data_IF_334427160063
#
_entry.id   IF_334427160063
#
_cell.length_a   1.000
_cell.length_b   1.000
_cell.length_c   1.000
_cell.angle_alpha   90.00
_cell.angle_beta   90.00
_cell.angle_gamma   90.00
#
_symmetry.space_group_name_H-M   'P 1'
#
loop_
_entity.id
_entity.type
_entity.pdbx_description
1 polymer ?
#
# COMPACT_ATOMS: atom_id res chain seq x y z
N UNK A 1 -5.20 11.18 -10.32
CA UNK A 1 -4.97 9.75 -10.74
C UNK A 1 -5.88 8.74 -10.25
N UNK A 2 -6.74 7.90 -10.76
CA UNK A 2 -8.04 7.20 -10.50
C UNK A 2 -7.05 6.16 -9.45
N UNK A 3 -7.56 5.68 -8.53
CA UNK A 3 -7.55 4.49 -7.93
C UNK A 3 -8.31 3.38 -7.26
N UNK A 4 -8.23 2.48 -7.04
CA UNK A 4 -8.91 0.98 -6.88
C UNK A 4 -7.94 0.69 -5.47
N UNK A 5 -8.95 0.66 -4.23
CA UNK A 5 -8.81 -0.44 -3.38
C UNK A 5 -9.48 -1.48 -2.88
N UNK A 6 -8.31 -2.86 -2.98
CA UNK A 6 -9.21 -3.92 -2.75
C UNK A 6 -10.13 -4.06 -1.53
N UNK A 7 -11.15 -4.57 -1.56
CA UNK A 7 -11.84 -4.96 -0.06
C UNK A 7 -11.10 -5.43 1.07
N UNK A 8 -10.25 -6.53 0.57
CA UNK A 8 -9.63 -7.22 1.67
C UNK A 8 -8.51 -5.91 2.45
N UNK A 9 -7.79 -5.14 1.36
CA UNK A 9 -6.61 -4.12 1.69
C UNK A 9 -7.66 -3.17 2.81
N UNK A 10 -8.69 -2.78 2.02
CA UNK A 10 -9.38 -1.45 2.51
C UNK A 10 -10.03 -2.05 4.36
N UNK A 11 -10.43 -3.66 4.68
CA UNK A 11 -10.52 -3.96 5.84
C UNK A 11 -9.70 -4.22 6.58
N UNK A 12 -8.45 -4.48 6.26
CA UNK A 12 -7.01 -4.39 7.12
C UNK A 12 -6.55 -3.20 7.44
N UNK A 13 -6.53 -2.20 6.30
CA UNK A 13 -6.35 -0.52 6.73
C UNK A 13 -7.15 0.08 7.84
N UNK A 14 -8.75 -0.03 7.40
CA UNK A 14 -9.59 0.65 8.86
C UNK A 14 -9.16 -0.63 10.15
N UNK A 15 -8.92 -1.48 10.43
CA UNK A 15 -8.58 -2.34 11.37
C UNK A 15 -7.66 -1.75 11.94
N UNK A 16 -6.39 -1.63 11.31
CA UNK A 16 -5.27 -1.09 11.96
C UNK A 16 -5.12 0.02 12.14
N UNK A 17 -6.14 1.63 11.39
CA UNK A 17 -5.81 2.62 11.84
C UNK A 17 -6.86 2.79 13.10
N UNK A 18 -7.67 1.70 13.32
CA UNK A 18 -8.23 1.53 14.74
C UNK A 18 -7.58 1.86 15.83
N UNK A 19 -6.70 0.72 15.85
CA UNK A 19 -5.76 0.75 16.67
C UNK A 19 -4.58 1.54 17.00
N UNK A 20 -4.35 2.13 16.06
CA UNK A 20 -2.96 3.12 15.61
C UNK A 20 -3.71 4.61 14.92
N UNK A 21 -4.19 5.17 15.72
CA UNK A 21 -4.95 6.38 15.04
C UNK A 21 -4.09 7.19 14.17
N UNK A 22 -2.93 7.78 15.11
CA UNK A 22 -1.90 8.27 13.90
C UNK A 22 -1.41 7.89 12.44
N UNK A 23 -1.72 6.53 12.68
CA UNK A 23 -1.56 5.40 11.11
C UNK A 23 -2.80 5.98 10.07
N UNK A 24 -3.68 6.81 10.30
CA UNK A 24 -3.93 7.22 9.41
C UNK A 24 -3.72 8.29 8.29
N UNK A 25 -3.14 9.14 9.27
CA UNK A 25 -2.77 10.63 8.63
C UNK A 25 -1.53 10.52 7.64
N UNK A 26 -0.90 9.30 8.08
CA UNK A 26 0.57 8.46 7.61
C UNK A 26 -0.09 7.80 5.90
N UNK A 27 -1.17 7.09 6.63
CA UNK A 27 -1.42 6.72 5.18
C UNK A 27 -2.10 7.44 4.26
N UNK A 28 -3.16 8.48 4.20
CA UNK A 28 -3.17 9.51 3.61
C UNK A 28 -2.55 9.91 2.89
N UNK A 29 -0.98 10.41 3.46
CA UNK A 29 -0.23 11.07 3.20
C UNK A 29 0.65 10.44 1.69
N UNK A 30 0.90 9.15 2.33
CA UNK A 30 1.48 8.40 1.50
C UNK A 30 1.07 7.87 0.14
N UNK A 31 -0.49 7.51 0.54
CA UNK A 31 -1.44 7.36 -0.76
C UNK A 31 -1.65 8.52 -2.09
N UNK A 32 -1.66 9.69 -0.98
CA UNK A 32 -1.45 10.97 -1.78
C UNK A 32 0.21 11.05 -3.05
N UNK A 33 0.73 10.73 -2.23
CA UNK A 33 2.16 10.41 -2.76
C UNK A 33 2.28 9.59 -3.90
N UNK A 34 1.99 8.30 -4.01
CA UNK A 34 1.65 7.57 -4.86
C UNK A 34 1.02 7.77 -5.91
N UNK A 35 -0.14 8.56 -6.03
CA UNK A 35 -1.28 9.01 -6.56
C UNK A 35 -0.64 9.83 -7.64
N UNK A 36 0.38 10.87 -7.27
CA UNK A 36 0.84 11.52 -7.43
C UNK A 36 2.22 11.02 -8.48
N UNK A 37 2.81 10.33 -7.63
CA UNK A 37 3.84 9.47 -8.55
C UNK A 37 4.14 8.35 -8.24
N UNK A 38 3.30 7.93 -9.32
CA UNK A 38 3.01 5.99 -8.61
C UNK A 38 4.05 4.85 -9.16
N UNK A 39 5.07 5.63 -10.04
CA UNK A 39 6.37 4.93 -10.35
C UNK A 39 7.42 5.48 -9.52
N UNK A 40 7.72 6.16 -8.66
CA UNK A 40 8.17 6.46 -7.47
C UNK A 40 9.00 5.45 -6.74
N UNK A 41 7.87 4.56 -6.57
CA UNK A 41 7.94 3.30 -5.49
C UNK A 41 8.83 1.96 -6.11
N UNK A 42 9.75 1.44 -4.76
CA UNK A 42 10.55 0.39 -5.77
C UNK A 42 9.30 -0.91 -5.88
N UNK A 43 9.76 -1.52 -6.84
CA UNK A 43 8.93 -2.82 -6.90
C UNK A 43 9.30 -3.99 -5.72
N UNK A 44 7.90 -4.92 -5.61
CA UNK A 44 9.15 -5.60 -5.18
C UNK A 44 9.94 -7.11 -5.77
N UNK A 45 10.34 -7.40 -4.52
CA UNK A 45 11.91 -8.09 -5.34
C UNK A 45 11.33 -9.51 -6.04
N UNK A 46 10.16 -10.12 -5.73
CA UNK A 46 9.76 -10.86 -6.76
C UNK A 46 8.80 -11.26 -7.81
N UNK A 47 8.97 -12.32 -8.42
CA UNK A 47 8.49 -12.23 -10.14
C UNK A 47 7.04 -11.21 -10.41
N UNK A 48 6.45 -11.05 -9.29
CA UNK A 48 5.26 -10.14 -9.04
C UNK A 48 5.59 -8.85 -9.94
N UNK A 49 5.64 -8.91 -11.21
CA UNK A 49 6.10 -8.24 -11.79
C UNK A 49 4.99 -6.81 -11.75
N UNK A 50 5.32 -5.55 -11.77
CA UNK A 50 4.08 -4.81 -11.52
C UNK A 50 3.69 -4.36 -10.07
N UNK A 51 4.05 -5.29 -8.77
CA UNK A 51 3.86 -5.07 -7.80
C UNK A 51 4.59 -4.21 -6.85
N UNK A 52 4.28 -3.12 -6.30
CA UNK A 52 5.04 -2.27 -6.00
C UNK A 52 4.88 -2.21 -4.37
N UNK A 53 5.99 -1.29 -3.24
CA UNK A 53 5.17 -1.22 -2.02
C UNK A 53 6.27 -0.01 -1.31
N UNK A 54 5.07 0.53 -0.98
CA UNK A 54 5.34 1.50 0.42
C UNK A 54 5.67 1.03 1.79
N UNK A 55 6.71 1.64 2.92
CA UNK A 55 6.70 1.25 3.90
C UNK A 55 5.90 2.62 4.16
N UNK A 56 5.35 1.85 5.62
CA UNK A 56 4.34 3.15 6.45
C UNK A 56 4.19 3.30 7.42
N UNK A 57 4.99 3.95 8.30
CA UNK A 57 5.72 4.12 9.78
C UNK A 57 6.75 2.44 9.42
N UNK A 58 7.38 1.94 10.44
CA UNK A 58 8.61 1.26 10.05
C UNK A 58 7.95 -0.45 10.32
N UNK A 59 6.02 -0.32 10.31
CA UNK A 59 6.04 -2.04 10.84
C UNK A 59 4.72 -2.25 9.88
N UNK A 60 4.84 -1.43 8.93
CA UNK A 60 3.40 -1.72 7.48
C UNK A 60 4.11 -1.50 6.76
N UNK A 61 3.39 -2.36 5.73
CA UNK A 61 3.78 -2.19 3.97
C UNK A 61 2.38 -2.30 3.66
N UNK A 62 2.37 -1.59 2.59
CA UNK A 62 1.07 -1.21 1.74
C UNK A 62 2.06 -1.50 0.41
N UNK A 63 0.89 -2.57 -0.53
CA UNK A 63 1.37 -3.14 -1.90
C UNK A 63 0.21 -2.31 -3.22
N UNK A 64 0.85 -2.31 -3.81
CA UNK A 64 0.13 -1.29 -5.26
C UNK A 64 0.42 -1.79 -6.64
N UNK A 65 -0.25 -1.78 -7.01
CA UNK A 65 -0.20 -2.53 -8.86
C UNK A 65 -0.36 -1.27 -9.78
N UNK A 66 0.20 -0.33 -10.45
CA UNK A 66 -0.22 0.45 -11.56
C UNK A 66 -0.99 -0.37 -12.82
N UNK A 67 -1.45 -0.18 -13.17
CA UNK A 67 -2.11 -0.81 -14.78
C UNK A 67 -3.03 0.15 -15.59
N UNK A 68 -2.86 0.32 -16.95
CA UNK A 68 -3.62 1.61 -17.48
C UNK A 68 -3.88 2.59 -16.49
N UNK A 69 -3.39 3.19 -16.17
CA UNK A 69 -3.20 4.60 -15.79
C UNK A 69 -4.04 4.27 -13.73
N UNK A 70 -4.27 3.06 -13.79
CA UNK A 70 -4.97 3.44 -12.60
C UNK A 70 -4.31 2.61 -11.66
N UNK A 71 -3.95 3.25 -10.24
CA UNK A 71 -3.53 2.31 -8.83
C UNK A 71 -4.31 1.45 -8.55
N UNK A 72 -3.89 0.34 -7.93
CA UNK A 72 -4.59 -0.26 -7.40
C UNK A 72 -3.91 -1.23 -6.06
N UNK A 73 -4.66 -0.89 -4.87
CA UNK A 73 -4.29 -1.14 -3.84
C UNK A 73 -4.43 -2.50 -3.35
N UNK A 74 -3.25 -3.35 -3.13
CA UNK A 74 -3.67 -4.68 -3.18
C UNK A 74 -3.89 -5.48 -1.66
N UNK A 75 -2.65 -4.92 -1.22
CA UNK A 75 -2.75 -5.44 0.38
C UNK A 75 -1.90 -4.36 1.68
N UNK A 76 -2.40 -4.58 2.64
CA UNK A 76 -1.91 -3.74 3.55
C UNK A 76 -1.84 -4.37 5.10
N UNK A 77 -0.02 -4.87 5.28
CA UNK A 77 -0.29 -5.74 6.39
C UNK A 77 1.01 -5.13 7.26
N UNK A 78 1.56 -5.95 8.21
CA UNK A 78 2.66 -5.81 8.70
C UNK A 78 3.71 -6.33 8.24
N UNK A 79 4.97 -5.71 8.23
CA UNK A 79 6.14 -5.86 7.76
C UNK A 79 6.52 -7.74 7.20
N UNK A 80 6.58 -8.13 8.62
CA UNK A 80 6.80 -9.31 8.58
C UNK A 80 5.96 -10.54 7.81
N UNK A 81 4.31 -9.62 7.66
CA UNK A 81 3.40 -10.67 6.87
C UNK A 81 3.49 -10.74 5.65
N UNK A 82 4.16 -9.51 4.86
CA UNK A 82 4.29 -9.20 3.43
C UNK A 82 5.22 -9.91 2.65
N UNK A 83 6.48 -10.03 3.74
CA UNK A 83 7.58 -10.32 2.90
C UNK A 83 7.58 -11.69 3.44
N UNK A 84 7.01 -12.43 4.34
CA UNK A 84 7.01 -13.78 4.69
C UNK A 84 7.10 -14.69 4.06
N UNK A 85 7.45 -16.14 3.77
CA UNK A 85 6.82 -16.94 2.62
C UNK A 85 6.38 -18.20 3.12
#
# INVERSE_FOLDING_TARGET
MECFIEENCKRKINKACKKNPPLKGVLESKISEILSFPEHFKPLKNPDKGIRRVHILKSFVLTYKLNDGIVYFIDFDHHDKIYKK
#
